data_IF_620559583493
#
_entry.id   IF_620559583493
#
_cell.length_a   1.000
_cell.length_b   1.000
_cell.length_c   1.000
_cell.angle_alpha   90.00
_cell.angle_beta   90.00
_cell.angle_gamma   90.00
#
_symmetry.space_group_name_H-M   'P 1'
#
loop_
_entity.id
_entity.type
_entity.pdbx_description
1 polymer ?
#
# COMPACT_ATOMS: atom_id res chain seq x y z
N UNK A 1 -12.45 4.60 -2.47
CA UNK A 1 -12.34 5.90 -0.88
C UNK A 1 -11.63 6.96 -1.05
N UNK A 2 -10.36 7.09 -1.54
CA UNK A 2 -9.58 8.08 -1.71
C UNK A 2 -10.10 8.95 -2.64
N UNK A 3 -10.29 8.88 -3.85
CA UNK A 3 -11.28 9.56 -4.87
C UNK A 3 -12.52 9.55 -5.02
N UNK A 4 -13.70 9.22 -3.97
CA UNK A 4 -14.65 9.11 -3.32
C UNK A 4 -15.23 8.91 -4.92
N UNK A 5 -14.49 8.09 -6.24
CA UNK A 5 -15.17 7.85 -7.74
C UNK A 5 -15.58 6.45 -7.41
N UNK A 6 -16.35 5.69 -7.54
CA UNK A 6 -17.03 4.43 -8.17
C UNK A 6 -16.09 3.95 -9.21
N UNK A 7 -15.68 2.68 -9.58
CA UNK A 7 -15.37 2.15 -10.90
C UNK A 7 -14.10 2.76 -11.71
N UNK A 8 -13.21 3.57 -10.74
CA UNK A 8 -12.14 4.83 -11.38
C UNK A 8 -10.79 3.24 -11.09
N UNK A 9 -10.89 2.08 -10.25
CA UNK A 9 -9.84 1.50 -10.69
C UNK A 9 -10.60 -0.16 -11.08
N UNK A 10 -10.15 -0.59 -12.23
CA UNK A 10 -10.94 -1.92 -12.89
C UNK A 10 -11.16 -3.26 -11.38
N UNK A 11 -11.62 -3.17 -10.74
CA UNK A 11 -11.77 -4.57 -9.63
C UNK A 11 -12.42 -5.94 -11.14
N UNK A 12 -11.29 -6.71 -10.69
CA UNK A 12 -11.71 -7.96 -11.42
C UNK A 12 -12.38 -8.66 -10.10
N UNK A 13 -13.61 -9.33 -10.85
CA UNK A 13 -14.50 -10.69 -9.57
C UNK A 13 -13.70 -12.01 -9.95
N UNK A 14 -12.51 -11.77 -11.08
CA UNK A 14 -11.72 -12.87 -11.27
C UNK A 14 -10.35 -12.62 -10.70
N UNK A 15 -9.54 -13.32 -9.91
CA UNK A 15 -7.93 -13.09 -9.25
C UNK A 15 -7.26 -13.51 -10.15
N UNK A 16 -6.37 -12.53 -10.96
CA UNK A 16 -5.24 -12.75 -11.75
C UNK A 16 -5.52 -12.11 -12.98
N UNK A 17 -6.60 -11.56 -13.53
CA UNK A 17 -7.00 -10.43 -14.75
C UNK A 17 -6.04 -9.79 -14.97
N UNK A 18 -5.06 -8.74 -13.15
CA UNK A 18 -5.04 -7.46 -14.11
C UNK A 18 -3.45 -7.23 -13.52
N UNK A 19 -2.86 -7.49 -14.58
CA UNK A 19 -1.67 -7.95 -14.67
C UNK A 19 -1.21 -6.16 -15.25
N UNK A 20 -1.75 -5.68 -15.22
CA UNK A 20 -1.46 -4.16 -15.87
C UNK A 20 -1.27 -3.21 -14.85
N UNK A 21 -0.67 -2.06 -14.66
CA UNK A 21 -0.17 -1.20 -13.94
C UNK A 21 -1.48 0.20 -14.41
N UNK A 22 -2.32 0.36 -13.35
CA UNK A 22 -3.01 1.42 -13.95
C UNK A 22 -2.41 2.77 -12.91
N UNK A 23 -2.54 3.65 -13.80
CA UNK A 23 -2.41 5.50 -13.50
C UNK A 23 -3.54 6.40 -13.69
N UNK A 24 -3.62 7.01 -12.56
CA UNK A 24 -4.92 7.95 -12.72
C UNK A 24 -4.65 9.42 -12.23
N UNK A 25 -5.10 10.46 -13.31
CA UNK A 25 -4.28 11.52 -12.80
C UNK A 25 -5.66 12.12 -11.70
N UNK A 26 -5.14 12.46 -10.84
CA UNK A 26 -5.78 13.26 -9.51
C UNK A 26 -5.55 14.72 -9.64
N UNK A 27 -7.18 15.21 -9.88
CA UNK A 27 -7.05 16.80 -9.63
C UNK A 27 -6.15 17.68 -10.69
N UNK A 28 -6.32 16.70 -11.72
CA UNK A 28 -4.94 17.35 -12.76
C UNK A 28 -3.60 17.68 -12.38
N UNK A 29 -2.83 16.92 -11.06
CA UNK A 29 -1.83 17.50 -10.20
C UNK A 29 -0.86 15.92 -10.03
N UNK A 30 -1.29 15.21 -9.47
CA UNK A 30 -0.56 13.95 -9.49
C UNK A 30 -1.03 12.64 -9.42
N UNK A 31 -0.41 11.55 -9.77
CA UNK A 31 -1.17 10.31 -10.06
C UNK A 31 -1.05 9.42 -9.13
N UNK A 32 -2.38 8.97 -8.97
CA UNK A 32 -2.55 7.49 -8.29
C UNK A 32 -2.07 6.32 -8.84
N UNK A 33 -1.10 5.56 -8.63
CA UNK A 33 -0.76 4.02 -9.68
C UNK A 33 -1.32 2.85 -8.71
N UNK A 34 -1.75 2.11 -9.64
CA UNK A 34 -2.32 1.00 -9.27
C UNK A 34 -1.61 -0.03 -9.59
N UNK A 35 -0.43 -0.81 -8.73
CA UNK A 35 -0.20 -2.22 -8.98
C UNK A 35 -0.50 -3.17 -8.17
N UNK A 36 -0.41 -4.28 -9.54
CA UNK A 36 -1.04 -5.40 -9.09
C UNK A 36 -0.35 -6.21 -8.10
N UNK A 37 -1.50 -7.01 -6.89
CA UNK A 37 -1.15 -7.07 -5.52
C UNK A 37 0.08 -8.86 -5.87
N UNK A 38 1.07 -8.57 -4.94
CA UNK A 38 2.00 -9.56 -4.96
C UNK A 38 1.89 -10.84 -4.12
N UNK A 39 0.51 -10.94 -3.36
CA UNK A 39 -0.05 -11.85 -2.39
C UNK A 39 -0.75 -12.94 -3.17
N UNK A 40 -1.23 -12.64 -4.44
CA UNK A 40 -2.48 -13.82 -5.08
C UNK A 40 -2.25 -15.07 -4.79
N UNK A 41 -3.22 -15.72 -4.18
CA UNK A 41 -2.59 -17.04 -3.95
C UNK A 41 -3.24 -18.19 -4.86
N UNK A 42 -3.86 -18.01 -6.19
CA UNK A 42 -4.41 -18.83 -7.09
C UNK A 42 -3.47 -18.85 -8.40
N UNK A 43 -2.19 -18.14 -8.12
CA UNK A 43 -1.30 -18.41 -9.03
C UNK A 43 -0.02 -19.14 -8.62
N UNK A 44 0.58 -19.98 -9.59
CA UNK A 44 1.77 -20.90 -9.29
C UNK A 44 2.66 -20.07 -8.95
N UNK A 45 3.48 -20.62 -8.60
CA UNK A 45 5.15 -20.15 -8.15
C UNK A 45 5.62 -18.92 -9.08
N UNK A 46 5.95 -19.68 -10.22
CA UNK A 46 6.07 -18.95 -11.65
C UNK A 46 5.32 -17.64 -11.93
N UNK A 47 4.24 -17.38 -11.78
CA UNK A 47 2.95 -16.47 -11.66
C UNK A 47 3.10 -15.67 -10.65
N UNK A 48 3.74 -15.58 -9.80
CA UNK A 48 3.60 -14.84 -8.29
C UNK A 48 4.96 -14.14 -8.54
N UNK A 49 6.04 -14.97 -9.12
CA UNK A 49 7.33 -14.11 -9.70
C UNK A 49 7.44 -13.19 -10.37
N UNK A 50 6.37 -13.87 -11.21
CA UNK A 50 6.77 -12.88 -12.60
C UNK A 50 5.99 -11.46 -12.05
N UNK A 51 4.84 -11.45 -11.64
CA UNK A 51 4.04 -10.20 -10.73
C UNK A 51 5.42 -9.25 -9.63
N UNK A 52 6.17 -10.21 -8.86
CA UNK A 52 6.76 -9.56 -8.71
C UNK A 52 8.09 -8.79 -8.88
N UNK A 53 8.48 -9.55 -10.10
CA UNK A 53 9.48 -8.74 -11.35
C UNK A 53 8.64 -7.06 -11.97
N UNK A 54 7.50 -7.83 -11.96
CA UNK A 54 7.15 -6.41 -12.39
C UNK A 54 6.68 -5.05 -11.55
N UNK A 55 6.45 -5.52 -10.19
CA UNK A 55 6.19 -4.37 -9.52
C UNK A 55 7.97 -4.05 -8.94
N UNK A 56 9.11 -4.88 -8.49
CA UNK A 56 10.11 -4.17 -8.40
C UNK A 56 10.74 -3.34 -9.51
N UNK A 57 10.54 -3.95 -10.93
CA UNK A 57 11.17 -3.03 -12.11
C UNK A 57 10.49 -1.63 -12.04
N UNK A 58 8.94 -1.37 -11.94
CA UNK A 58 8.28 -0.96 -11.97
C UNK A 58 8.64 0.53 -10.85
N UNK A 59 9.23 0.30 -9.85
CA UNK A 59 9.13 0.65 -8.19
C UNK A 59 10.69 1.08 -8.56
N UNK A 60 11.51 0.60 -9.20
CA UNK A 60 13.33 0.62 -9.69
C UNK A 60 13.43 2.12 -10.62
N UNK A 61 12.70 1.73 -11.30
CA UNK A 61 12.80 2.60 -13.06
C UNK A 61 12.04 4.20 -12.59
N UNK A 62 10.94 3.87 -11.52
CA UNK A 62 10.03 5.08 -11.57
C UNK A 62 10.79 6.62 -10.64
N UNK A 63 11.62 7.24 -11.01
CA UNK A 63 12.18 8.26 -10.11
C UNK A 63 11.17 9.38 -10.16
N UNK A 64 9.88 9.33 -10.52
CA UNK A 64 8.92 10.51 -9.72
C UNK A 64 8.16 9.71 -8.78
N UNK A 65 8.51 8.56 -8.48
CA UNK A 65 7.56 8.24 -7.35
C UNK A 65 7.84 9.08 -5.93
N UNK A 66 7.41 9.30 -4.88
CA UNK A 66 6.98 10.21 -4.29
C UNK A 66 7.31 9.31 -3.01
N UNK A 67 5.98 8.47 -2.89
CA UNK A 67 5.71 7.74 -1.88
C UNK A 67 5.05 5.94 -2.29
N UNK A 68 5.30 4.98 -1.35
CA UNK A 68 4.74 3.54 -1.91
C UNK A 68 3.53 3.18 -0.67
N UNK A 69 2.21 3.63 -1.10
CA UNK A 69 1.66 2.66 0.03
C UNK A 69 1.50 1.18 0.33
N UNK A 70 1.92 0.26 1.23
CA UNK A 70 1.80 -1.06 1.26
C UNK A 70 0.31 -1.45 2.51
N UNK A 71 -0.84 -1.86 1.37
CA UNK A 71 -1.91 -2.54 1.67
C UNK A 71 -1.96 -3.70 2.62
N UNK A 72 -2.09 -3.31 4.12
CA UNK A 72 -2.08 -4.70 4.88
C UNK A 72 -3.73 -5.35 5.48
N UNK A 73 -4.27 -6.00 4.97
CA UNK A 73 -5.43 -6.20 6.08
C UNK A 73 -5.20 -6.36 7.41
N UNK A 74 -6.02 -5.38 8.21
CA UNK A 74 -6.13 -5.54 9.79
C UNK A 74 -6.39 -6.65 10.29
N UNK A 75 -7.26 -7.59 9.61
CA UNK A 75 -7.79 -8.51 9.99
C UNK A 75 -6.40 -9.93 10.67
N UNK A 76 -5.58 -9.69 9.95
CA UNK A 76 -4.83 -10.58 9.26
C UNK A 76 -3.45 -10.72 10.43
N UNK A 77 -2.76 -11.68 10.84
CA UNK A 77 -1.42 -11.47 11.60
C UNK A 77 -0.30 -11.13 10.22
N UNK A 78 0.88 -10.63 10.91
CA UNK A 78 1.81 -10.43 9.88
C UNK A 78 2.35 -11.49 9.28
N UNK A 79 1.95 -10.99 7.56
CA UNK A 79 2.47 -12.10 6.54
C UNK A 79 3.93 -12.03 5.79
N UNK A 80 4.50 -13.31 6.09
CA UNK A 80 5.91 -13.18 5.82
C UNK A 80 6.12 -12.54 4.48
N UNK A 81 5.31 -12.73 3.39
CA UNK A 81 5.60 -11.99 2.06
C UNK A 81 5.33 -10.79 2.28
N UNK A 82 4.98 -9.63 2.89
CA UNK A 82 4.28 -8.51 3.06
C UNK A 82 5.72 -7.88 4.11
N UNK A 83 6.51 -8.55 5.35
CA UNK A 83 7.58 -8.61 5.70
C UNK A 83 8.59 -8.50 4.79
N UNK A 84 8.76 -9.21 4.26
CA UNK A 84 9.69 -9.71 3.00
C UNK A 84 9.76 -8.49 2.09
N UNK A 85 8.79 -7.79 1.35
CA UNK A 85 8.76 -6.57 0.78
C UNK A 85 8.89 -5.21 1.06
N UNK A 86 8.63 -5.20 2.74
CA UNK A 86 8.93 -4.24 2.89
C UNK A 86 10.36 -4.15 3.58
N UNK A 87 10.80 -5.51 3.61
CA UNK A 87 12.14 -5.32 4.23
C UNK A 87 12.97 -4.86 2.61
N UNK A 88 13.09 -5.52 1.41
CA UNK A 88 13.17 -5.04 0.37
C UNK A 88 12.74 -3.57 0.02
N UNK A 89 11.96 -3.08 0.36
CA UNK A 89 11.69 -2.13 0.41
C UNK A 89 12.54 -0.60 0.83
N UNK A 90 13.10 -1.43 2.28
CA UNK A 90 13.87 -0.63 2.88
C UNK A 90 15.17 -0.44 2.38
N UNK A 91 15.96 -2.01 1.99
CA UNK A 91 17.20 -1.97 1.28
C UNK A 91 17.64 -1.55 0.12
N UNK A 92 16.34 -0.92 -0.65
CA UNK A 92 16.67 -0.41 -1.61
C UNK A 92 15.97 1.38 -1.82
N UNK A 93 16.25 1.91 -0.82
CA UNK A 93 15.63 2.96 -0.02
C UNK A 93 14.60 3.51 -0.58
N UNK A 94 13.61 2.75 -1.02
CA UNK A 94 12.27 3.29 -1.25
C UNK A 94 11.32 3.83 -0.19
N UNK A 95 10.76 4.97 -0.23
CA UNK A 95 9.75 5.81 0.38
C UNK A 95 8.57 4.90 0.55
N UNK A 96 8.38 4.53 1.86
CA UNK A 96 6.73 3.58 1.45
C UNK A 96 6.08 4.10 3.21
N UNK A 97 4.55 3.71 2.82
CA UNK A 97 4.26 4.19 4.19
C UNK A 97 3.12 2.76 4.45
N UNK A 98 2.46 2.37 5.64
CA UNK A 98 1.58 1.12 5.42
C UNK A 98 0.33 2.21 5.55
N UNK A 99 -1.11 1.06 5.18
CA UNK A 99 -2.53 1.42 5.28
C UNK A 99 -2.96 0.12 5.81
N UNK A 100 -3.41 -0.16 7.38
CA UNK A 100 -4.14 -0.89 7.28
C UNK A 100 -5.34 -0.90 7.08
N UNK A 101 -5.85 -1.48 5.78
CA UNK A 101 -7.68 -1.61 5.91
C UNK A 101 -8.41 -2.03 6.26
N UNK A 102 -9.57 -2.49 5.99
CA UNK A 102 -10.67 -3.44 6.56
C UNK A 102 -11.56 -2.65 8.06
N UNK A 103 -10.61 -1.71 8.67
CA UNK A 103 -10.57 -1.65 9.96
C UNK A 103 -12.24 -1.65 10.34
N UNK A 104 -13.07 -1.55 9.69
CA UNK A 104 -14.84 -1.99 9.80
C UNK A 104 -15.34 -3.13 10.36
N UNK A 105 -13.91 -4.36 9.81
CA UNK A 105 -14.26 -5.70 9.40
C UNK A 105 -14.01 -6.10 11.34
N UNK A 106 -13.40 -5.38 12.20
CA UNK A 106 -13.03 -5.35 13.92
C UNK A 106 -13.51 -4.61 14.42
N UNK A 107 -14.09 -5.71 15.44
CA UNK A 107 -14.92 -4.59 16.64
C UNK A 107 -14.00 -4.73 17.84
N UNK A 108 -14.64 -3.69 18.32
CA UNK A 108 -13.78 -3.43 19.76
C UNK A 108 -12.39 -3.18 19.83
N UNK A 109 -11.80 -3.54 20.95
CA UNK A 109 -10.26 -3.47 21.05
C UNK A 109 -9.18 -4.38 20.09
N UNK A 110 -10.01 -5.41 19.36
CA UNK A 110 -9.15 -5.95 18.22
C UNK A 110 -8.70 -5.46 17.38
N UNK A 111 -8.87 -4.33 16.96
CA UNK A 111 -8.41 -3.49 15.50
C UNK A 111 -6.84 -3.34 16.24
N UNK A 112 -6.79 -2.65 17.72
CA UNK A 112 -5.97 -1.65 18.49
C UNK A 112 -4.84 -3.10 18.39
N UNK A 113 -5.34 -3.92 19.08
CA UNK A 113 -4.30 -4.90 19.34
C UNK A 113 -3.85 -5.71 18.19
N UNK A 114 -4.33 -5.85 17.40
CA UNK A 114 -3.92 -5.93 15.91
C UNK A 114 -2.68 -5.76 15.12
N UNK A 115 -3.20 -3.82 15.38
CA UNK A 115 -2.11 -3.47 15.00
C UNK A 115 -1.14 -3.00 15.47
N UNK A 116 -0.95 -3.19 17.01
CA UNK A 116 -0.34 -3.06 17.92
C UNK A 116 1.07 -4.42 17.80
N UNK A 117 0.17 -5.67 17.64
CA UNK A 117 0.79 -6.61 17.37
C UNK A 117 1.74 -6.25 16.18
N UNK A 118 1.50 -6.15 15.00
CA UNK A 118 1.67 -5.72 13.51
C UNK A 118 3.15 -5.28 13.81
N UNK A 119 2.85 -3.97 14.27
CA UNK A 119 4.02 -3.00 14.61
C UNK A 119 5.26 -3.69 15.65
N UNK A 120 4.29 -3.99 16.42
CA UNK A 120 5.82 -4.54 17.55
C UNK A 120 6.78 -6.03 16.54
N UNK A 121 6.21 -6.39 15.47
CA UNK A 121 6.74 -7.80 14.58
C UNK A 121 8.01 -6.76 13.60
N UNK A 122 7.05 -5.47 12.97
CA UNK A 122 8.15 -4.86 12.29
C UNK A 122 9.50 -4.13 13.22
N UNK A 123 9.05 -3.81 14.48
CA UNK A 123 9.87 -3.66 15.38
C UNK A 123 11.33 -4.20 15.36
N UNK A 124 11.18 -5.70 15.56
CA UNK A 124 12.07 -6.18 15.53
C UNK A 124 13.24 -6.60 14.44
N UNK A 125 13.44 -5.97 13.02
CA UNK A 125 14.33 -5.43 11.88
C UNK A 125 14.21 -4.39 12.28
N UNK A 126 13.31 -2.93 12.59
CA UNK A 126 13.09 -1.74 11.91
C UNK A 126 13.41 -1.08 12.76
N UNK A 127 14.59 -0.36 13.20
CA UNK A 127 15.03 1.00 13.98
C UNK A 127 13.76 1.77 14.35
N UNK A 128 13.70 2.84 13.05
CA UNK A 128 12.32 3.53 13.02
C UNK A 128 11.21 2.68 12.26
N UNK A 129 10.05 3.17 12.56
CA UNK A 129 8.78 1.71 11.89
C UNK A 129 8.59 3.13 10.90
N UNK A 130 7.74 2.37 9.34
CA UNK A 130 7.32 3.54 8.30
C UNK A 130 5.98 4.33 8.81
N UNK A 131 5.77 5.25 8.70
CA UNK A 131 4.16 5.97 8.79
C UNK A 131 3.27 5.10 8.40
N UNK A 132 2.38 4.87 9.02
CA UNK A 132 0.90 3.90 9.01
C UNK A 132 -0.11 4.52 8.87
N UNK A 133 -1.42 4.59 8.59
CA UNK A 133 -2.70 4.77 8.68
C UNK A 133 -3.79 3.57 8.97
N UNK A 134 -4.93 3.92 9.47
CA UNK A 134 -5.66 3.01 9.40
C UNK A 134 -7.07 3.26 8.38
N UNK A 135 -7.64 2.68 7.79
CA UNK A 135 -8.96 2.64 6.84
C UNK A 135 -9.57 2.08 6.82
N UNK A 136 -10.98 1.82 6.32
CA UNK A 136 -11.79 1.71 6.05
C UNK A 136 -12.41 1.99 4.76
N UNK A 137 -12.97 1.78 3.54
CA UNK A 137 -13.36 1.76 2.41
C UNK A 137 -14.72 2.06 2.59
N UNK A 138 -15.82 1.20 3.25
CA UNK A 138 -17.18 1.46 3.95
C UNK A 138 -17.19 2.48 4.62
N UNK A 139 -16.78 2.56 5.43
CA UNK A 139 -16.83 4.35 6.30
C UNK A 139 -16.17 5.46 6.26
N UNK A 140 -15.11 6.11 5.27
CA UNK A 140 -14.25 6.24 5.10
C UNK A 140 -13.33 6.63 5.92
N UNK A 141 -13.02 6.05 6.74
CA UNK A 141 -12.04 6.11 7.84
C UNK A 141 -10.68 6.17 7.48
N UNK A 142 -9.80 6.87 7.85
CA UNK A 142 -8.55 7.66 7.21
C UNK A 142 -8.18 8.07 6.26
N UNK A 143 -9.47 8.58 5.26
CA UNK A 143 -9.34 9.24 3.98
C UNK A 143 -8.56 10.68 4.21
N UNK A 144 -9.08 11.62 5.39
CA UNK A 144 -8.64 12.44 5.06
C UNK A 144 -7.18 12.63 5.76
N UNK A 145 -6.69 12.01 6.66
CA UNK A 145 -5.08 11.90 6.80
C UNK A 145 -4.36 11.45 5.65
N UNK A 146 -4.73 10.24 4.74
CA UNK A 146 -4.01 9.65 3.84
C UNK A 146 -4.17 10.95 2.73
N UNK A 147 -5.13 11.95 2.54
CA UNK A 147 -4.78 12.62 1.29
C UNK A 147 -4.17 13.73 2.46
N UNK A 148 -4.38 14.54 3.16
CA UNK A 148 -3.34 15.22 3.76
C UNK A 148 -1.85 14.89 3.79
N UNK A 149 -1.28 13.52 4.60
CA UNK A 149 -0.31 12.92 4.07
C UNK A 149 0.77 13.28 2.57
N UNK A 150 -0.96 12.97 1.82
CA UNK A 150 -0.15 12.76 0.52
C UNK A 150 0.06 14.15 -0.26
N UNK A 151 -0.72 14.78 0.44
CA UNK A 151 -0.55 16.41 0.16
C UNK A 151 0.82 16.82 0.49
N UNK A 152 0.75 16.40 2.05
CA UNK A 152 2.11 17.05 2.41
C UNK A 152 3.78 16.56 1.79
N UNK A 153 3.85 15.53 1.39
CA UNK A 153 4.50 15.16 0.74
C UNK A 153 5.29 15.88 -1.03
N UNK A 154 3.65 15.79 -0.80
CA UNK A 154 4.21 16.58 -2.66
C UNK A 154 4.46 17.75 -2.88
N UNK A 155 4.05 18.71 -1.21
CA UNK A 155 4.60 19.65 -1.55
C UNK A 155 6.05 19.78 -1.20
N UNK A 156 6.18 19.32 -0.31
CA UNK A 156 7.88 18.82 -0.18
C UNK A 156 8.72 18.79 -1.24
N UNK A 157 8.51 17.81 -1.72
CA UNK A 157 8.99 17.50 -3.82
C UNK A 157 8.97 18.34 -4.61
N UNK A 158 8.02 19.64 -4.47
CA UNK A 158 7.76 20.75 -5.35
C UNK A 158 8.57 21.67 -4.91
N UNK A 159 9.18 21.56 -3.63
CA UNK A 159 9.69 22.43 -2.60
C UNK A 159 11.78 22.70 -2.77
N UNK A 160 11.88 21.47 -3.58
CA UNK A 160 13.33 20.88 -3.59
C UNK A 160 13.69 20.50 -5.20
N UNK A 161 12.63 21.27 -5.75
CA UNK A 161 13.06 21.32 -7.32
C UNK A 161 13.27 23.01 -7.70
#
# INVERSE_FOLDING_TARGET
>A
MLTARKGLAMTSATPGKTMLINHFLINQSWYLVDLPGYGYARRGQKGKDQIRTIIEDYILEREQMTNLFVLIDSRLEPQKIDLEFMEWLGENGIPFSIIFTKADKLKGGRLKMNINNYLRELSKEWEELPPYFVSSSENRTGRTEILDYIENISKEVYKNK
#
